data_IF_266912535621
#
_entry.id   IF_266912535621
#
_cell.length_a   1.000
_cell.length_b   1.000
_cell.length_c   1.000
_cell.angle_alpha   90.00
_cell.angle_beta   90.00
_cell.angle_gamma   90.00
#
_symmetry.space_group_name_H-M   'P 1'
#
loop_
_entity.id
_entity.type
_entity.pdbx_description
1 polymer ?
#
# COMPACT_ATOMS: atom_id res chain seq x y z
N UNK A 1 -35.19 -42.36 -87.24
CA UNK A 1 -34.99 -43.79 -86.33
C UNK A 1 -34.58 -42.67 -85.24
N UNK A 2 -34.25 -42.87 -84.12
CA UNK A 2 -34.22 -41.87 -83.30
C UNK A 2 -33.35 -41.75 -82.56
N UNK A 3 -33.31 -40.73 -81.42
CA UNK A 3 -32.11 -39.64 -80.73
C UNK A 3 -31.72 -38.87 -80.10
N UNK A 4 -32.93 -37.86 -79.23
CA UNK A 4 -33.04 -37.22 -78.35
C UNK A 4 -31.52 -36.48 -77.72
N UNK A 5 -32.03 -35.26 -76.97
CA UNK A 5 -31.29 -35.30 -75.80
C UNK A 5 -29.87 -34.18 -76.00
N UNK A 6 -29.85 -33.50 -74.93
CA UNK A 6 -30.34 -32.63 -74.13
C UNK A 6 -29.49 -31.07 -74.26
N UNK A 7 -30.11 -30.14 -73.95
CA UNK A 7 -29.91 -28.54 -73.91
C UNK A 7 -29.34 -28.05 -72.23
N UNK A 8 -28.48 -27.78 -72.00
CA UNK A 8 -27.73 -27.72 -70.48
C UNK A 8 -28.18 -26.16 -70.65
N UNK A 9 -29.18 -25.94 -68.94
CA UNK A 9 -29.16 -24.17 -69.17
C UNK A 9 -28.28 -23.69 -68.03
N UNK A 10 -26.97 -23.32 -67.93
CA UNK A 10 -26.26 -22.43 -66.66
C UNK A 10 -26.83 -22.04 -66.06
N UNK A 11 -26.92 -22.08 -64.63
CA UNK A 11 -27.49 -21.09 -63.99
C UNK A 11 -26.50 -20.49 -63.04
N UNK A 12 -26.23 -18.86 -63.36
CA UNK A 12 -25.26 -18.23 -63.13
C UNK A 12 -25.53 -17.72 -61.22
N UNK A 13 -24.93 -18.62 -60.25
CA UNK A 13 -24.86 -18.40 -59.05
C UNK A 13 -23.76 -16.99 -58.20
N UNK A 14 -24.72 -16.27 -57.53
CA UNK A 14 -24.58 -14.79 -57.40
C UNK A 14 -24.00 -15.09 -55.99
N UNK A 15 -22.79 -15.39 -55.86
CA UNK A 15 -22.08 -15.59 -54.07
C UNK A 15 -21.98 -13.98 -53.53
N UNK A 16 -23.03 -13.98 -52.42
CA UNK A 16 -23.24 -12.92 -51.66
C UNK A 16 -21.56 -12.85 -50.27
N UNK A 17 -20.70 -12.20 -50.69
CA UNK A 17 -19.65 -12.64 -49.90
C UNK A 17 -20.11 -12.13 -48.35
N UNK A 18 -19.36 -13.11 -47.44
CA UNK A 18 -20.18 -13.03 -45.90
C UNK A 18 -19.04 -11.23 -45.53
N UNK A 19 -19.98 -10.24 -45.00
CA UNK A 19 -19.31 -9.53 -44.17
C UNK A 19 -18.61 -10.13 -43.18
N UNK A 20 -17.38 -10.44 -43.05
CA UNK A 20 -16.85 -10.92 -41.06
C UNK A 20 -16.74 -9.83 -40.72
N UNK A 21 -17.74 -9.81 -40.01
CA UNK A 21 -17.50 -8.65 -38.53
C UNK A 21 -16.55 -9.36 -37.54
N UNK A 22 -15.78 -8.66 -37.91
CA UNK A 22 -14.36 -8.89 -37.15
C UNK A 22 -14.84 -8.16 -35.65
N UNK A 23 -14.82 -9.05 -34.34
CA UNK A 23 -15.74 -8.67 -33.27
C UNK A 23 -14.27 -8.77 -32.66
N UNK A 24 -14.46 -8.07 -31.41
CA UNK A 24 -13.22 -7.36 -30.19
C UNK A 24 -12.83 -9.25 -29.75
N UNK A 25 -11.64 -8.98 -29.44
CA UNK A 25 -10.90 -9.72 -28.99
C UNK A 25 -9.17 -10.04 -28.68
N UNK A 26 -8.55 -8.70 -28.38
CA UNK A 26 -7.80 -7.93 -27.98
C UNK A 26 -7.38 -7.64 -26.84
N UNK A 27 -8.20 -7.72 -25.73
CA UNK A 27 -8.33 -7.54 -24.38
C UNK A 27 -7.36 -8.56 -23.62
N UNK A 28 -7.89 -9.59 -23.74
CA UNK A 28 -7.48 -10.58 -22.82
C UNK A 28 -6.02 -11.31 -22.94
N UNK A 29 -5.54 -10.56 -23.71
CA UNK A 29 -3.73 -10.99 -24.26
C UNK A 29 -2.65 -10.16 -23.43
N UNK A 30 -3.17 -9.51 -22.47
CA UNK A 30 -2.03 -8.48 -21.71
C UNK A 30 -2.72 -8.62 -20.09
N UNK A 31 -3.66 -9.76 -20.10
CA UNK A 31 -4.10 -9.80 -18.37
C UNK A 31 -3.41 -10.81 -17.87
N UNK A 32 -3.17 -11.22 -17.08
CA UNK A 32 -2.37 -11.95 -15.78
C UNK A 32 -2.63 -12.01 -14.38
N UNK A 33 -3.35 -12.92 -13.96
CA UNK A 33 -3.92 -12.98 -12.37
C UNK A 33 -2.47 -14.33 -11.25
N UNK A 34 -2.08 -13.48 -10.30
CA UNK A 34 -1.85 -14.47 -9.11
C UNK A 34 -2.79 -14.21 -7.98
N UNK A 35 -2.54 -15.37 -7.59
CA UNK A 35 -3.55 -15.78 -6.22
C UNK A 35 -2.50 -15.50 -4.80
N UNK A 36 -2.76 -14.73 -3.49
CA UNK A 36 -2.40 -14.50 -2.94
C UNK A 36 -2.75 -14.37 -1.96
N UNK A 37 -2.56 -14.95 -0.49
CA UNK A 37 -2.72 -14.48 0.70
C UNK A 37 -1.83 -13.76 1.57
N UNK A 38 -2.43 -13.25 2.30
CA UNK A 38 -2.42 -11.86 2.78
C UNK A 38 -2.88 -11.97 4.74
N UNK A 39 -3.50 -13.08 5.29
CA UNK A 39 -4.56 -12.73 6.18
C UNK A 39 -6.07 -12.46 6.21
N UNK A 40 -6.73 -11.76 6.07
CA UNK A 40 -8.04 -11.31 6.33
C UNK A 40 -8.45 -10.68 4.89
N UNK A 41 -8.78 -11.64 4.16
CA UNK A 41 -8.83 -10.96 2.61
C UNK A 41 -9.86 -9.45 2.39
N UNK A 42 -10.59 -8.71 3.61
CA UNK A 42 -10.88 -7.65 3.25
C UNK A 42 -9.90 -6.83 3.37
N UNK A 43 -8.82 -6.98 3.72
CA UNK A 43 -7.20 -5.67 3.65
C UNK A 43 -6.92 -6.03 3.02
N UNK A 44 -6.32 -7.48 2.52
CA UNK A 44 -5.86 -7.66 1.05
C UNK A 44 -5.99 -7.11 0.10
N UNK A 45 -7.80 -7.26 -0.47
CA UNK A 45 -8.21 -6.76 -1.79
C UNK A 45 -8.27 -5.08 -1.12
N UNK A 46 -8.54 -4.67 -0.11
CA UNK A 46 -8.58 -2.70 -0.80
C UNK A 46 -6.79 -2.58 -0.92
N UNK A 47 -6.12 -3.27 0.22
CA UNK A 47 -4.36 -2.99 -0.37
C UNK A 47 -3.52 -3.72 -2.02
N UNK A 48 -4.45 -4.63 -2.32
CA UNK A 48 -4.04 -4.62 -4.06
C UNK A 48 -4.49 -4.48 -4.81
N UNK A 49 -6.13 -4.06 -4.64
CA UNK A 49 -6.72 -3.01 -5.65
C UNK A 49 -5.90 -1.71 -5.79
N UNK A 50 -5.27 -1.09 -4.75
CA UNK A 50 -4.51 0.51 -5.23
C UNK A 50 -3.35 0.13 -5.69
N UNK A 51 -3.12 -1.09 -6.44
CA UNK A 51 -1.43 -1.22 -6.51
C UNK A 51 -1.73 -0.32 -8.48
N UNK A 52 -0.85 0.60 -9.35
CA UNK A 52 -0.72 0.75 -10.57
C UNK A 52 -0.83 -0.84 -11.26
N UNK A 53 -1.93 -0.29 -12.43
CA UNK A 53 -1.85 -2.02 -13.24
C UNK A 53 -2.80 -3.11 -12.65
N UNK A 54 -3.11 -3.24 -11.70
CA UNK A 54 -4.02 -4.30 -11.01
C UNK A 54 -5.61 -3.51 -11.47
N UNK A 55 -6.24 -4.48 -12.06
CA UNK A 55 -7.57 -4.23 -13.01
C UNK A 55 -8.82 -5.01 -11.98
N UNK A 56 -8.60 -6.29 -11.15
CA UNK A 56 -9.71 -6.69 -10.88
C UNK A 56 -8.92 -7.47 -9.52
N UNK A 57 -9.07 -7.64 -8.44
CA UNK A 57 -9.36 -7.95 -7.31
C UNK A 57 -10.54 -9.01 -6.36
N UNK A 58 -10.17 -10.27 -7.05
CA UNK A 58 -11.87 -10.78 -6.18
C UNK A 58 -11.13 -11.84 -4.69
N UNK A 59 -11.69 -11.69 -3.91
CA UNK A 59 -11.88 -12.34 -2.54
C UNK A 59 -11.87 -13.77 -2.56
N UNK A 60 -10.89 -14.85 -2.07
CA UNK A 60 -11.47 -16.14 -2.03
C UNK A 60 -10.78 -17.26 -1.43
N UNK A 61 -11.01 -18.49 -1.54
CA UNK A 61 -10.44 -19.49 -0.65
C UNK A 61 -9.56 -20.37 -1.53
N UNK A 62 -8.23 -20.81 -1.03
CA UNK A 62 -7.53 -21.58 -2.21
C UNK A 62 -6.43 -22.28 -0.97
N UNK A 63 -6.49 -23.48 -1.93
CA UNK A 63 -5.57 -24.71 -1.59
C UNK A 63 -5.63 -25.43 -0.33
N UNK A 64 -6.61 -25.62 -0.04
CA UNK A 64 -7.53 -26.51 1.38
C UNK A 64 -7.69 -27.63 0.63
N UNK A 65 -8.12 -28.60 1.62
CA UNK A 65 -8.61 -30.10 1.36
C UNK A 65 -10.56 -30.50 1.72
N UNK A 66 -10.91 -29.06 2.04
CA UNK A 66 -12.49 -29.15 2.88
C UNK A 66 -13.13 -28.48 1.58
N UNK A 67 -14.68 -28.17 2.03
CA UNK A 67 -15.50 -27.66 1.54
C UNK A 67 -14.91 -26.04 1.59
N UNK A 68 -15.30 -25.36 0.46
CA UNK A 68 -14.85 -23.73 0.55
C UNK A 68 -15.96 -22.47 0.98
N UNK A 69 -16.35 -22.39 1.98
CA UNK A 69 -16.81 -21.38 2.54
C UNK A 69 -16.66 -21.03 3.80
N UNK A 70 -16.63 -19.72 4.18
CA UNK A 70 -15.98 -19.10 5.28
C UNK A 70 -16.60 -19.79 6.35
N UNK A 71 -17.92 -19.85 6.92
CA UNK A 71 -18.22 -20.61 7.86
C UNK A 71 -17.31 -22.55 8.06
N UNK A 72 -17.50 -22.53 6.93
CA UNK A 72 -16.60 -23.99 7.18
C UNK A 72 -15.16 -23.63 7.41
N UNK A 73 -14.52 -22.72 6.60
CA UNK A 73 -13.08 -22.75 7.14
C UNK A 73 -12.70 -22.18 8.20
N UNK A 74 -13.57 -21.23 9.27
CA UNK A 74 -13.51 -20.76 10.64
C UNK A 74 -13.96 -22.19 11.75
N UNK A 75 -15.24 -23.15 11.35
CA UNK A 75 -15.49 -24.14 11.80
C UNK A 75 -14.28 -25.19 11.99
N UNK A 76 -13.78 -25.70 10.71
CA UNK A 76 -12.74 -26.36 10.35
C UNK A 76 -11.23 -25.78 11.16
N UNK A 77 -10.53 -24.67 11.03
CA UNK A 77 -9.72 -24.28 12.11
C UNK A 77 -9.75 -24.57 13.59
N UNK A 78 -10.87 -24.39 13.89
CA UNK A 78 -10.93 -25.04 15.24
C UNK A 78 -11.24 -26.01 15.71
N UNK A 79 -11.40 -27.09 14.82
CA UNK A 79 -11.36 -28.39 15.02
C UNK A 79 -9.98 -28.90 14.82
N UNK A 80 -9.23 -28.23 13.74
CA UNK A 80 -7.41 -28.14 13.44
C UNK A 80 -6.41 -27.93 14.85
N UNK A 81 -7.03 -26.78 15.72
CA UNK A 81 -6.82 -26.37 16.33
C UNK A 81 -6.73 -27.28 18.25
N UNK A 82 -8.21 -28.33 17.69
CA UNK A 82 -8.19 -29.24 18.79
C UNK A 82 -7.26 -30.91 18.35
N UNK A 83 -7.29 -30.43 17.40
CA UNK A 83 -6.47 -31.91 16.85
C UNK A 83 -7.31 -32.93 16.48
N UNK A 84 -8.54 -32.56 16.04
CA UNK A 84 -9.72 -33.56 15.51
C UNK A 84 -9.67 -33.49 14.19
N UNK A 85 -8.94 -33.08 13.16
CA UNK A 85 -8.43 -32.87 11.70
C UNK A 85 -7.37 -32.48 11.58
N UNK A 86 -6.54 -33.52 10.28
CA UNK A 86 -5.63 -33.38 9.71
C UNK A 86 -5.22 -32.87 8.82
N UNK A 87 -6.57 -32.80 8.22
CA UNK A 87 -6.90 -32.26 6.77
C UNK A 87 -6.76 -30.51 6.53
N UNK A 88 -5.97 -30.67 5.21
CA UNK A 88 -5.62 -28.79 5.25
C UNK A 88 -6.37 -27.74 5.20
N UNK A 89 -6.71 -26.59 5.79
CA UNK A 89 -7.75 -25.70 5.89
C UNK A 89 -7.07 -24.64 4.48
N UNK A 90 -8.07 -24.35 3.63
CA UNK A 90 -8.07 -23.35 2.91
C UNK A 90 -7.20 -21.87 3.10
N UNK A 91 -6.66 -21.81 2.77
CA UNK A 91 -6.14 -19.92 2.96
C UNK A 91 -7.29 -18.82 2.52
N UNK A 92 -7.70 -18.20 3.12
CA UNK A 92 -8.18 -16.25 2.64
C UNK A 92 -7.02 -16.36 1.78
N UNK A 93 -7.36 -15.95 0.29
CA UNK A 93 -6.67 -15.20 -0.62
C UNK A 93 -7.16 -14.03 -1.44
N UNK A 94 -6.78 -13.64 -2.27
CA UNK A 94 -7.34 -12.62 -3.29
C UNK A 94 -6.59 -13.02 -4.45
N UNK A 95 -7.51 -13.20 -5.63
CA UNK A 95 -6.91 -13.52 -6.82
C UNK A 95 -7.03 -12.15 -7.58
N UNK A 96 -5.67 -11.52 -7.81
CA UNK A 96 -4.94 -10.35 -8.38
C UNK A 96 -5.37 -10.61 -10.11
N UNK A 97 -6.31 -9.92 -10.65
CA UNK A 97 -5.69 -9.74 -12.10
C UNK A 97 -5.16 -8.28 -12.34
N UNK A 98 -3.92 -7.91 -13.07
CA UNK A 98 -3.03 -6.91 -13.52
C UNK A 98 -2.87 -7.13 -14.83
N UNK A 99 -3.06 -5.63 -15.69
CA UNK A 99 -2.28 -5.54 -16.98
C UNK A 99 -1.32 -5.63 -17.05
N UNK A 100 -0.68 -6.51 -18.17
CA UNK A 100 0.89 -6.61 -18.01
C UNK A 100 1.43 -5.39 -18.69
N UNK A 101 0.85 -4.55 -19.59
CA UNK A 101 1.20 -3.49 -20.32
C UNK A 101 1.61 -2.32 -19.21
N UNK A 102 0.47 -2.39 -17.86
CA UNK A 102 0.90 -1.43 -17.31
C UNK A 102 1.71 -1.59 -15.70
N UNK A 103 1.77 -2.82 -15.36
CA UNK A 103 2.21 -3.46 -14.72
C UNK A 103 3.02 -4.85 -14.78
N UNK A 104 4.07 -5.40 -14.21
CA UNK A 104 4.65 -6.54 -14.13
C UNK A 104 4.08 -7.54 -12.97
N UNK A 105 3.98 -8.60 -13.01
CA UNK A 105 4.08 -9.59 -11.63
C UNK A 105 5.21 -9.14 -10.17
N UNK A 106 6.18 -8.93 -10.97
CA UNK A 106 7.31 -8.65 -10.06
C UNK A 106 6.79 -7.07 -9.21
N UNK A 107 6.41 -5.93 -9.96
CA UNK A 107 5.67 -4.84 -8.62
C UNK A 107 4.45 -5.55 -8.38
N UNK A 108 3.82 -6.39 -8.74
CA UNK A 108 2.28 -6.68 -7.93
C UNK A 108 2.91 -7.53 -6.47
N UNK A 109 3.80 -8.54 -7.14
CA UNK A 109 4.66 -9.05 -5.79
C UNK A 109 5.40 -8.39 -4.65
N UNK A 110 6.14 -6.80 -4.92
CA UNK A 110 6.39 -5.80 -4.39
C UNK A 110 5.40 -5.28 -3.63
N UNK A 111 4.42 -5.24 -4.17
CA UNK A 111 3.06 -4.61 -3.29
C UNK A 111 2.57 -5.71 -2.15
N UNK A 112 2.56 -6.90 -2.82
CA UNK A 112 2.62 -7.95 -1.56
C UNK A 112 2.89 -8.07 -0.43
N UNK A 113 4.74 -8.24 -0.90
CA UNK A 113 5.86 -7.97 -0.08
C UNK A 113 5.43 -7.34 1.39
N UNK A 114 5.07 -5.55 1.13
CA UNK A 114 4.84 -4.83 1.35
C UNK A 114 4.15 -4.70 2.52
N UNK A 115 2.90 -5.03 1.91
CA UNK A 115 1.85 -4.69 2.35
C UNK A 115 0.99 -5.53 3.13
N UNK A 116 1.94 -6.61 4.03
CA UNK A 116 1.34 -7.33 5.48
C UNK A 116 2.86 -7.83 5.64
N UNK A 117 3.28 -8.62 6.86
CA UNK A 117 4.24 -8.79 7.94
C UNK A 117 4.23 -10.21 7.09
N UNK A 118 5.22 -10.71 6.37
CA UNK A 118 5.17 -12.51 6.01
C UNK A 118 6.10 -13.26 6.91
N UNK A 119 6.15 -12.59 7.86
CA UNK A 119 7.67 -12.89 9.05
C UNK A 119 6.42 -13.71 9.67
N UNK A 120 5.26 -13.59 9.67
CA UNK A 120 3.92 -14.13 11.30
C UNK A 120 3.13 -15.92 10.22
N UNK A 121 3.79 -16.37 10.40
CA UNK A 121 3.51 -17.86 10.30
C UNK A 121 1.64 -17.92 10.62
N UNK A 122 0.67 -18.56 9.37
CA UNK A 122 -0.33 -19.01 9.96
C UNK A 122 -1.00 -17.37 10.99
N UNK A 123 -0.37 -16.11 10.76
CA UNK A 123 -1.22 -15.44 11.71
C UNK A 123 -0.82 -13.79 10.22
N UNK A 124 -1.96 -12.91 10.98
CA UNK A 124 -1.60 -11.54 10.36
C UNK A 124 -2.42 -10.85 11.34
N UNK A 125 -1.37 -9.72 12.50
CA UNK A 125 -1.57 -9.04 13.07
C UNK A 125 -2.57 -9.37 14.86
N UNK A 126 -4.24 -9.80 14.59
CA UNK A 126 -4.68 -10.29 15.26
C UNK A 126 -5.07 -11.30 14.66
N UNK A 127 -5.39 -11.61 13.56
CA UNK A 127 -5.90 -12.69 13.11
C UNK A 127 -4.87 -14.35 12.71
N UNK A 128 -5.58 -14.94 13.52
CA UNK A 128 -4.67 -16.47 14.17
C UNK A 128 -5.49 -17.82 13.70
N UNK A 129 -4.44 -18.12 12.87
CA UNK A 129 -4.97 -19.66 12.64
C UNK A 129 -4.41 -20.01 11.11
N UNK A 130 -4.85 -21.07 10.62
CA UNK A 130 -3.87 -21.27 9.36
C UNK A 130 -4.63 -20.93 8.01
N UNK A 131 -5.80 -20.60 8.13
CA UNK A 131 -6.61 -19.71 7.13
C UNK A 131 -6.31 -18.56 6.65
N UNK A 132 -5.34 -17.57 7.45
CA UNK A 132 -4.92 -16.51 7.63
C UNK A 132 -3.04 -16.54 7.37
N UNK A 133 -2.48 -17.63 6.79
CA UNK A 133 -1.43 -17.83 6.24
C UNK A 133 -0.72 -16.45 4.87
N UNK A 134 0.49 -16.48 4.98
CA UNK A 134 0.95 -15.28 4.39
C UNK A 134 0.94 -17.17 3.09
N UNK A 135 0.65 -16.68 1.96
CA UNK A 135 0.99 -17.01 0.42
C UNK A 135 0.98 -16.64 -1.24
N UNK A 136 1.52 -17.13 -2.05
CA UNK A 136 1.71 -17.04 -3.02
C UNK A 136 1.09 -18.47 -4.23
N UNK A 137 0.22 -18.40 -4.73
CA UNK A 137 -0.45 -19.69 -5.24
C UNK A 137 0.18 -19.03 -6.68
N UNK A 138 0.76 -19.85 -7.65
CA UNK A 138 1.14 -20.34 -8.62
C UNK A 138 0.30 -20.82 -9.76
N UNK A 139 0.16 -19.95 -10.80
CA UNK A 139 -0.32 -20.81 -12.01
C UNK A 139 0.82 -21.47 -13.52
N UNK A 140 2.07 -21.27 -12.95
CA UNK A 140 2.74 -21.58 -13.44
C UNK A 140 4.27 -21.85 -13.12
N UNK A 141 5.32 -22.01 -13.86
CA UNK A 141 6.62 -22.11 -13.21
C UNK A 141 7.66 -20.60 -13.28
N UNK A 142 7.38 -19.81 -14.42
CA UNK A 142 7.87 -18.51 -14.41
C UNK A 142 7.57 -17.56 -13.02
N UNK A 143 5.94 -18.01 -13.19
CA UNK A 143 5.68 -17.08 -11.65
C UNK A 143 5.62 -17.72 -10.14
N UNK A 144 6.34 -18.71 -9.98
CA UNK A 144 7.26 -19.38 -9.22
C UNK A 144 8.44 -18.72 -8.90
N UNK A 145 9.45 -19.21 -9.80
CA UNK A 145 10.34 -18.64 -10.41
C UNK A 145 10.56 -16.61 -9.76
N UNK A 146 9.72 -16.22 -10.48
CA UNK A 146 9.48 -15.01 -9.77
C UNK A 146 9.05 -14.55 -8.33
N UNK A 147 8.36 -15.36 -7.93
CA UNK A 147 7.94 -15.48 -6.11
C UNK A 147 8.97 -15.56 -5.57
N UNK A 148 10.11 -16.61 -5.85
CA UNK A 148 11.30 -17.01 -4.92
C UNK A 148 12.41 -15.78 -5.42
N UNK A 149 12.60 -15.40 -6.71
CA UNK A 149 13.40 -14.19 -6.52
C UNK A 149 12.80 -12.93 -5.39
N UNK A 150 11.60 -12.69 -6.04
CA UNK A 150 11.43 -11.26 -4.83
C UNK A 150 11.06 -11.64 -3.44
N UNK A 151 10.73 -12.62 -3.11
CA UNK A 151 11.15 -13.70 -1.56
C UNK A 151 12.48 -13.23 -1.06
N UNK A 152 13.70 -13.75 -2.08
CA UNK A 152 15.05 -14.10 -1.44
C UNK A 152 15.42 -12.16 -1.19
N UNK A 153 14.79 -11.36 -2.27
CA UNK A 153 15.27 -9.93 -1.98
C UNK A 153 14.68 -9.39 -0.97
N UNK A 154 13.53 -9.58 -0.81
CA UNK A 154 12.78 -8.65 0.41
C UNK A 154 13.45 -9.82 1.73
N UNK A 155 13.56 -10.51 2.03
CA UNK A 155 14.07 -11.70 2.85
C UNK A 155 15.50 -10.98 3.56
N UNK A 156 16.11 -10.40 2.54
CA UNK A 156 17.52 -9.46 3.12
C UNK A 156 16.90 -8.14 3.57
N UNK A 157 16.22 -7.55 3.27
CA UNK A 157 15.41 -6.54 3.92
C UNK A 157 14.65 -6.48 4.97
N UNK A 158 13.96 -7.35 5.32
CA UNK A 158 13.61 -8.20 6.50
C UNK A 158 14.54 -8.29 7.72
N UNK A 159 15.89 -9.29 7.10
CA UNK A 159 16.76 -9.39 7.84
C UNK A 159 17.64 -7.95 8.63
N UNK A 160 18.06 -7.29 7.77
CA UNK A 160 18.31 -5.62 7.78
C UNK A 160 17.96 -5.33 9.09
N UNK A 161 16.51 -5.48 8.60
CA UNK A 161 15.48 -4.34 9.57
C UNK A 161 15.18 -5.45 11.40
N UNK A 162 15.94 -5.95 11.03
CA UNK A 162 15.68 -7.42 12.44
C UNK A 162 14.64 -8.47 12.47
N UNK A 163 14.00 -8.29 11.05
CA UNK A 163 12.73 -9.22 11.57
C UNK A 163 13.16 -10.89 11.38
N UNK A 164 12.00 -11.36 11.13
CA UNK A 164 12.23 -12.93 10.78
C UNK A 164 11.90 -13.22 10.17
N UNK A 165 12.12 -14.65 9.62
CA UNK A 165 12.19 -15.55 8.50
C UNK A 165 10.45 -15.39 7.43
N UNK A 166 10.79 -14.66 6.03
CA UNK A 166 9.57 -15.52 5.88
C UNK A 166 8.82 -16.66 5.61
N UNK A 167 7.57 -16.60 6.15
CA UNK A 167 6.81 -17.91 6.39
C UNK A 167 6.24 -18.01 5.16
N UNK A 168 5.94 -17.30 4.12
CA UNK A 168 5.39 -17.28 2.85
C UNK A 168 5.14 -18.72 2.36
N UNK A 169 4.42 -18.96 1.96
CA UNK A 169 3.83 -20.97 1.09
C UNK A 169 4.16 -20.26 0.12
N UNK A 170 4.72 -20.35 -0.85
CA UNK A 170 4.95 -20.27 -2.89
C UNK A 170 4.93 -22.11 -3.55
N UNK A 171 3.70 -22.18 -3.87
CA UNK A 171 3.20 -22.93 -4.25
C UNK A 171 2.43 -23.08 -5.49
N UNK A 172 2.43 -24.23 -5.97
CA UNK A 172 0.98 -24.14 -7.67
C UNK A 172 -0.25 -23.98 -6.90
N UNK A 173 -1.42 -23.68 -7.33
CA UNK A 173 -2.37 -23.30 -7.21
C UNK A 173 -3.22 -24.92 -7.64
N UNK A 174 -3.61 -25.62 -6.78
CA UNK A 174 -4.43 -26.07 -6.43
C UNK A 174 -5.79 -26.45 -6.53
N UNK A 175 -6.70 -25.71 -5.73
CA UNK A 175 -7.96 -25.26 -6.10
C UNK A 175 -8.07 -23.73 -5.53
N UNK A 176 -8.98 -23.11 -6.17
CA UNK A 176 -9.54 -21.90 -5.52
C UNK A 176 -11.01 -21.98 -5.84
N UNK A 177 -11.93 -21.02 -5.11
CA UNK A 177 -13.75 -21.11 -4.78
C UNK A 177 -13.61 -19.32 -4.12
N UNK A 178 -14.11 -18.54 -5.17
CA UNK A 178 -14.42 -17.23 -5.05
C UNK A 178 -15.25 -17.37 -3.61
N UNK A 179 -15.18 -16.10 -3.11
CA UNK A 179 -15.92 -16.04 -1.64
C UNK A 179 -17.03 -15.38 -1.79
N UNK A 180 -18.16 -15.73 -1.27
CA UNK A 180 -19.51 -15.32 -0.90
C UNK A 180 -19.29 -13.89 -1.02
N UNK A 181 -20.24 -13.14 -1.53
CA UNK A 181 -20.95 -11.97 -2.62
C UNK A 181 -20.52 -10.26 -1.68
N UNK A 182 -21.19 -11.16 -0.13
CA UNK A 182 -20.73 -9.84 0.53
C UNK A 182 -19.11 -10.04 1.19
N UNK A 183 -18.51 -10.91 0.99
CA UNK A 183 -17.02 -10.86 1.10
C UNK A 183 -16.22 -9.59 0.34
N UNK A 184 -16.80 -9.91 -0.89
CA UNK A 184 -16.00 -8.47 -1.80
C UNK A 184 -16.27 -7.36 -1.83
N UNK A 185 -15.46 -6.42 -2.39
CA UNK A 185 -15.24 -5.31 -1.90
C UNK A 185 -16.07 -4.49 -0.44
N UNK A 186 -15.99 -6.10 0.28
CA UNK A 186 -16.11 -4.93 1.72
C UNK A 186 -15.87 -4.18 2.13
N UNK A 187 -14.61 -3.30 2.40
CA UNK A 187 -14.14 -2.29 2.85
C UNK A 187 -15.09 -1.26 2.01
N UNK A 188 -15.25 -1.67 0.34
CA UNK A 188 -15.94 -0.30 -0.42
C UNK A 188 -17.34 -0.10 0.33
N UNK A 189 -17.99 -1.45 0.51
CA UNK A 189 -19.20 -1.28 1.08
C UNK A 189 -19.25 -0.94 2.51
N UNK A 190 -18.14 -1.02 3.53
CA UNK A 190 -18.23 -0.81 4.68
C UNK A 190 -16.54 -0.14 5.02
N UNK A 191 -16.95 1.39 4.68
CA UNK A 191 -15.16 1.83 4.93
C UNK A 191 -14.65 1.86 5.92
N UNK A 192 -15.68 2.18 6.88
CA UNK A 192 -15.42 1.81 8.67
C UNK A 192 -15.02 0.07 9.27
N UNK A 193 -14.87 -0.85 8.09
CA UNK A 193 -14.96 -2.11 8.52
C UNK A 193 -13.38 -2.63 8.89
N UNK A 194 -13.29 -3.67 9.55
CA UNK A 194 -11.68 -4.15 9.96
C UNK A 194 -10.71 -4.45 8.82
N UNK A 195 -9.83 -3.94 9.24
CA UNK A 195 -8.34 -3.69 8.39
C UNK A 195 -7.13 -3.91 9.10
N UNK A 196 -6.96 -5.26 9.24
CA UNK A 196 -5.71 -5.77 10.27
C UNK A 196 -4.78 -5.62 9.40
N UNK A 197 -4.34 -5.50 7.99
CA UNK A 197 -2.82 -5.12 7.47
C UNK A 197 -2.42 -4.17 7.35
N UNK A 198 -1.06 -3.99 8.43
CA UNK A 198 -0.04 -2.73 8.79
C UNK A 198 1.03 -3.19 7.81
N UNK A 199 1.18 -3.74 7.08
CA UNK A 199 2.79 -4.26 6.79
C UNK A 199 3.92 -4.37 7.99
N UNK A 200 5.25 -4.33 7.29
CA UNK A 200 6.77 -4.55 8.06
C UNK A 200 7.08 -2.71 8.12
N UNK A 201 6.61 -2.06 7.44
CA UNK A 201 7.33 -0.91 6.83
C UNK A 201 8.57 -1.05 6.21
N UNK A 202 9.45 -2.20 6.20
CA UNK A 202 10.54 -2.21 5.33
C UNK A 202 10.28 -2.17 3.65
N UNK A 203 10.54 -1.38 3.24
CA UNK A 203 10.79 -0.78 1.70
C UNK A 203 11.85 -2.05 0.88
N UNK A 204 11.00 -2.41 -0.02
CA UNK A 204 11.33 -3.86 -0.83
C UNK A 204 12.47 -2.94 -2.01
N UNK A 205 13.75 -3.41 -1.90
CA UNK A 205 14.89 -3.15 -2.49
C UNK A 205 14.78 -3.17 -3.86
N UNK A 206 15.27 -1.69 -4.57
CA UNK A 206 14.44 -1.30 -5.97
C UNK A 206 13.49 -1.36 -6.12
N UNK A 207 12.39 -1.09 -5.90
CA UNK A 207 11.20 -0.28 -5.90
C UNK A 207 11.34 0.77 -6.27
N UNK A 208 10.21 1.06 -7.12
CA UNK A 208 9.57 2.73 -7.62
C UNK A 208 10.10 3.79 -6.17
N UNK A 209 9.44 3.08 -5.47
CA UNK A 209 9.92 4.19 -4.12
C UNK A 209 11.06 4.00 -3.34
N UNK A 210 11.66 2.89 -3.78
CA UNK A 210 13.47 2.47 -3.16
C UNK A 210 14.20 3.78 -4.09
N UNK A 211 13.50 3.69 -4.87
CA UNK A 211 14.68 4.35 -6.14
C UNK A 211 14.55 6.27 -5.96
N UNK A 212 12.98 7.00 -5.69
CA UNK A 212 12.67 8.24 -5.18
C UNK A 212 13.07 8.28 -3.47
N UNK A 213 13.99 6.94 -3.22
CA UNK A 213 14.91 7.46 -1.94
C UNK A 213 16.04 8.17 -2.58
N UNK A 214 16.17 9.02 -2.00
CA UNK A 214 17.98 10.05 -2.94
C UNK A 214 18.76 9.00 -2.40
N UNK A 215 19.67 8.62 -2.57
CA UNK A 215 21.01 8.05 -1.86
C UNK A 215 21.16 8.68 -1.05
N UNK A 216 21.41 7.84 0.30
CA UNK A 216 21.83 8.94 1.36
C UNK A 216 23.11 9.66 1.52
N UNK A 217 23.17 10.30 0.71
CA UNK A 217 24.38 11.25 0.78
C UNK A 217 23.30 13.00 0.61
N UNK A 218 22.23 12.88 0.49
CA UNK A 218 21.87 14.32 0.39
C UNK A 218 22.16 14.70 2.11
N UNK A 219 23.08 15.60 2.33
CA UNK A 219 23.63 16.17 3.32
C UNK A 219 22.22 16.68 4.80
N UNK A 220 22.28 16.35 5.66
CA UNK A 220 21.23 16.72 6.55
C UNK A 220 21.55 18.58 6.62
N UNK A 221 20.35 18.77 7.50
CA UNK A 221 20.71 20.50 7.97
C UNK A 221 21.39 20.32 9.21
N UNK A 222 22.39 21.21 9.65
CA UNK A 222 23.04 21.40 10.67
C UNK A 222 21.97 21.82 11.63
N UNK A 223 21.52 21.07 12.58
CA UNK A 223 20.18 21.57 13.46
C UNK A 223 21.80 23.01 14.74
N UNK A 224 22.62 23.18 15.06
CA UNK A 224 23.15 24.06 15.38
C UNK A 224 22.62 25.48 14.76
N UNK A 225 22.33 25.61 13.15
CA UNK A 225 22.03 26.61 12.60
C UNK A 225 20.91 27.03 12.57
N UNK A 226 20.28 26.20 12.64
CA UNK A 226 18.62 26.59 13.20
C UNK A 226 17.63 27.15 13.78
N UNK A 227 16.73 27.26 14.66
CA UNK A 227 16.35 28.61 15.45
C UNK A 227 16.00 27.02 16.50
N UNK A 228 16.74 27.14 17.53
CA UNK A 228 16.17 26.19 18.65
C UNK A 228 15.14 26.08 19.21
N UNK A 229 14.17 27.39 19.27
CA UNK A 229 12.59 27.77 19.93
C UNK A 229 12.14 26.75 19.26
N UNK A 230 11.87 27.35 18.08
CA UNK A 230 10.90 27.13 16.65
C UNK A 230 11.60 27.12 15.49
N UNK A 231 11.22 25.88 14.72
CA UNK A 231 11.61 26.07 13.23
C UNK A 231 10.83 25.20 12.33
N UNK A 232 10.45 26.12 11.35
CA UNK A 232 10.18 25.34 10.23
C UNK A 232 10.63 24.47 9.14
N UNK A 233 10.98 23.34 9.20
CA UNK A 233 11.34 22.77 7.85
C UNK A 233 10.56 21.77 6.74
N UNK A 234 10.90 22.47 5.65
CA UNK A 234 10.28 21.78 4.43
C UNK A 234 10.87 21.05 4.14
N UNK A 235 10.77 19.32 3.76
CA UNK A 235 11.22 17.94 3.54
C UNK A 235 10.49 18.18 1.77
N UNK A 236 11.68 17.94 0.92
CA UNK A 236 11.33 18.01 -0.02
C UNK A 236 11.82 16.77 -1.21
N UNK A 237 11.75 16.38 -2.25
CA UNK A 237 12.31 14.89 -3.23
C UNK A 237 12.57 15.86 -3.95
N UNK A 238 13.50 15.25 -4.94
CA UNK A 238 14.10 16.02 -6.52
C UNK A 238 13.00 15.93 -7.26
N UNK A 239 12.57 16.55 -8.14
CA UNK A 239 11.89 16.52 -9.32
C UNK A 239 10.10 16.53 -8.39
N UNK A 240 9.98 16.76 -7.23
CA UNK A 240 8.56 17.13 -7.17
C UNK A 240 7.89 18.28 -7.23
N UNK A 241 6.66 17.64 -7.96
CA UNK A 241 5.77 18.86 -8.80
C UNK A 241 5.24 19.44 -7.63
N UNK A 242 4.55 18.57 -6.68
CA UNK A 242 4.22 18.96 -5.33
C UNK A 242 5.15 20.05 -4.59
N UNK A 243 5.86 19.96 -4.85
CA UNK A 243 6.96 20.65 -4.15
C UNK A 243 7.28 21.69 -4.43
N UNK A 244 7.41 22.06 -6.29
CA UNK A 244 7.71 23.23 -6.82
C UNK A 244 6.32 24.22 -6.74
N UNK A 245 5.30 23.32 -6.62
CA UNK A 245 3.97 24.20 -6.13
C UNK A 245 3.59 24.44 -4.81
N UNK A 246 4.50 24.02 -3.84
CA UNK A 246 4.15 24.55 -2.54
C UNK A 246 5.16 25.52 -2.58
N UNK A 247 6.00 25.87 -3.03
CA UNK A 247 7.20 27.18 -3.24
C UNK A 247 6.61 28.03 -3.59
N UNK A 248 5.44 27.81 -5.31
CA UNK A 248 5.17 28.92 -5.65
C UNK A 248 4.17 29.49 -5.02
N UNK A 249 2.90 28.57 -4.70
CA UNK A 249 1.87 29.16 -3.79
C UNK A 249 2.11 29.64 -2.42
N UNK A 250 3.10 29.52 -1.57
CA UNK A 250 3.14 29.49 0.08
C UNK A 250 5.07 30.33 -0.11
N UNK A 251 6.16 29.33 -0.52
CA UNK A 251 7.23 29.88 0.20
C UNK A 251 7.58 31.10 -0.58
N UNK A 252 7.69 31.84 -1.80
CA UNK A 252 7.56 32.59 -2.66
C UNK A 252 6.97 33.69 -1.75
N UNK A 253 6.22 33.24 -1.11
CA UNK A 253 5.13 34.85 -0.71
C UNK A 253 5.24 34.47 1.09
N UNK A 254 6.28 33.52 1.78
CA UNK A 254 5.93 33.69 3.28
C UNK A 254 6.75 35.00 3.70
N UNK A 255 5.50 34.95 4.65
CA UNK A 255 5.60 36.87 5.49
C UNK A 255 5.56 36.26 6.75
N UNK A 256 5.71 35.26 7.60
CA UNK A 256 5.33 35.44 8.55
C UNK A 256 6.74 35.26 9.48
N UNK A 257 6.98 35.71 11.05
CA UNK A 257 8.69 35.49 11.19
C UNK A 257 8.97 34.48 11.39
N UNK A 258 8.39 33.07 11.83
CA UNK A 258 9.01 31.61 11.45
C UNK A 258 9.76 31.72 10.54
N UNK A 259 10.69 31.29 10.68
CA UNK A 259 11.50 30.54 9.47
C UNK A 259 11.75 29.33 9.11
N UNK A 260 11.90 29.97 7.78
CA UNK A 260 11.36 28.67 7.14
C UNK A 260 13.16 27.88 6.68
N UNK A 261 13.56 26.79 6.76
CA UNK A 261 14.58 25.87 6.15
C UNK A 261 14.06 24.38 4.98
N UNK A 262 14.60 24.45 4.05
CA UNK A 262 14.20 23.56 3.01
C UNK A 262 15.49 22.32 3.18
N UNK A 263 15.09 20.98 2.62
CA UNK A 263 16.45 19.89 2.51
C UNK A 263 15.64 18.92 1.63
N UNK A 264 16.32 18.13 0.86
CA UNK A 264 16.00 17.53 0.20
C UNK A 264 16.23 15.65 1.36
N UNK A 265 17.14 16.06 2.10
CA UNK A 265 17.13 14.73 2.54
C UNK A 265 16.11 14.45 3.86
N UNK A 266 15.77 13.24 4.38
CA UNK A 266 14.80 12.51 4.56
C UNK A 266 14.73 12.36 6.08
N UNK A 267 15.86 12.82 6.81
CA UNK A 267 16.82 12.91 7.55
C UNK A 267 15.94 13.98 8.46
N UNK A 268 15.75 14.34 9.65
CA UNK A 268 16.17 15.34 10.56
C UNK A 268 17.35 16.49 10.38
N UNK A 269 17.52 17.56 11.10
CA UNK A 269 18.71 18.26 11.06
C UNK A 269 19.37 17.54 11.81
N UNK A 270 20.63 17.72 11.95
CA UNK A 270 21.79 16.88 13.26
C UNK A 270 21.12 17.33 14.20
N UNK A 271 21.18 16.22 14.70
CA UNK A 271 20.75 16.45 16.54
C UNK A 271 19.13 16.26 16.71
N UNK A 272 18.49 16.62 16.12
CA UNK A 272 16.56 17.03 15.95
C UNK A 272 16.12 15.53 16.13
N UNK A 273 14.88 15.18 16.35
CA UNK A 273 13.94 14.16 16.56
C UNK A 273 12.63 14.19 15.66
N UNK A 274 12.58 13.71 14.35
CA UNK A 274 10.90 13.05 14.19
C UNK A 274 10.03 11.87 15.06
N UNK A 275 8.89 12.36 15.62
CA UNK A 275 8.50 11.54 16.11
C UNK A 275 7.63 10.74 14.53
N UNK A 276 7.52 10.94 13.44
CA UNK A 276 7.05 9.53 12.55
C UNK A 276 8.14 9.53 11.06
N UNK A 277 8.23 8.81 10.37
CA UNK A 277 9.13 8.76 9.37
C UNK A 277 8.49 9.51 8.24
N UNK A 278 8.71 9.95 7.58
CA UNK A 278 8.63 11.04 6.39
C UNK A 278 7.85 10.34 4.99
N UNK A 279 6.58 10.26 4.77
CA UNK A 279 6.00 9.35 3.74
C UNK A 279 5.26 10.05 2.57
N UNK A 280 5.59 11.12 2.79
CA UNK A 280 5.29 12.10 1.07
C UNK A 280 6.01 13.66 1.44
N UNK A 281 6.11 14.15 0.01
CA UNK A 281 7.06 15.03 0.08
C UNK A 281 5.45 16.19 -0.79
N UNK A 282 5.80 17.51 -0.79
CA UNK A 282 6.26 18.06 0.45
C UNK A 282 6.10 17.61 1.83
N UNK A 283 6.79 17.37 2.78
CA UNK A 283 6.11 17.30 4.75
C UNK A 283 6.88 18.81 5.12
N UNK A 284 5.71 19.21 5.70
CA UNK A 284 6.29 20.50 6.46
C UNK A 284 6.02 20.05 7.57
N UNK A 285 7.33 20.22 8.54
CA UNK A 285 7.07 19.76 10.32
C UNK A 285 7.72 21.37 10.64
N UNK A 286 7.01 21.30 11.70
CA UNK A 286 7.30 22.48 13.04
C UNK A 286 8.24 21.68 14.10
N UNK A 287 9.53 22.19 14.18
CA UNK A 287 10.31 21.70 15.17
C UNK A 287 10.21 22.93 16.68
N UNK A 288 10.14 21.93 18.02
CA UNK A 288 10.66 23.11 19.22
C UNK A 288 11.78 22.14 19.90
N UNK A 289 12.41 22.83 20.25
CA UNK A 289 13.78 22.14 20.97
C UNK A 289 14.46 21.15 19.94
N UNK A 290 14.24 21.09 18.83
CA UNK A 290 14.61 20.18 17.84
C UNK A 290 13.92 18.74 18.12
N UNK A 291 12.86 18.93 18.61
CA UNK A 291 11.85 17.89 18.75
C UNK A 291 10.95 17.98 17.74
N UNK A 292 10.12 17.27 16.81
CA UNK A 292 9.02 17.50 16.25
C UNK A 292 7.40 18.07 16.74
N UNK A 293 6.83 18.64 16.78
CA UNK A 293 5.47 18.92 17.69
C UNK A 293 4.62 19.53 16.66
N UNK A 294 4.96 19.39 15.42
CA UNK A 294 3.56 19.27 14.71
C UNK A 294 3.95 18.97 13.14
N UNK A 295 3.54 18.83 12.28
CA UNK A 295 3.38 18.77 10.69
C UNK A 295 2.33 18.29 9.90
N UNK A 296 2.66 18.89 8.49
CA UNK A 296 1.92 18.88 7.27
C UNK A 296 2.25 18.19 6.24
N UNK A 297 1.53 17.29 5.43
CA UNK A 297 2.11 15.82 4.78
C UNK A 297 1.34 15.84 3.82
N UNK A 298 1.68 16.09 2.83
CA UNK A 298 1.54 15.87 1.09
C UNK A 298 0.58 17.30 0.63
N UNK A 299 1.22 18.46 0.52
CA UNK A 299 0.52 19.56 -0.19
C UNK A 299 0.17 18.89 -1.50
N UNK A 300 -1.49 19.77 -2.20
CA UNK A 300 -2.00 19.55 -3.11
C UNK A 300 -2.31 20.17 -3.83
N UNK A 301 -1.65 21.71 -3.65
CA UNK A 301 -2.91 23.05 -3.99
C UNK A 301 -3.44 23.57 -3.38
N UNK A 302 -3.95 23.03 -2.08
CA UNK A 302 -4.97 23.65 -1.46
C UNK A 302 -4.00 24.80 -0.38
N UNK A 303 -3.87 25.79 -0.36
CA UNK A 303 -2.82 27.09 0.28
C UNK A 303 -3.84 27.13 1.51
N UNK A 304 -5.34 26.93 1.54
CA UNK A 304 -6.69 27.33 2.91
C UNK A 304 -5.89 26.60 3.81
N UNK A 305 -6.20 25.37 3.45
CA UNK A 305 -5.48 23.94 4.19
C UNK A 305 -4.13 24.35 5.17
N UNK A 306 -3.42 24.54 4.30
CA UNK A 306 -2.22 25.04 4.82
C UNK A 306 -2.12 26.29 5.61
N UNK A 307 -2.59 27.07 5.41
CA UNK A 307 -2.61 28.44 6.02
C UNK A 307 -3.69 27.74 7.58
N UNK A 308 -5.10 26.90 7.48
CA UNK A 308 -5.43 26.91 8.87
C UNK A 308 -4.51 25.79 9.44
N UNK A 309 -3.64 25.03 9.42
CA UNK A 309 -2.75 24.15 9.93
C UNK A 309 -1.98 25.05 10.59
N UNK A 310 -1.38 26.14 9.76
CA UNK A 310 -0.12 27.05 10.34
C UNK A 310 -0.62 27.46 11.53
N UNK A 311 -1.74 28.48 11.28
CA UNK A 311 -2.26 29.34 12.24
C UNK A 311 -2.62 28.62 13.60
N UNK A 312 -2.77 27.31 13.49
CA UNK A 312 -3.02 26.83 14.44
C UNK A 312 -2.10 26.02 15.15
N UNK A 313 -0.62 26.23 14.51
CA UNK A 313 0.53 26.05 15.24
C UNK A 313 0.73 27.64 15.91
N UNK A 314 0.73 28.69 15.58
CA UNK A 314 0.91 30.17 16.24
C UNK A 314 0.11 29.91 17.39
N UNK A 315 -1.14 29.45 17.34
CA UNK A 315 -1.66 29.68 18.40
C UNK A 315 -2.19 28.69 19.30
N UNK A 316 -0.70 28.34 19.04
CA UNK A 316 -0.20 27.12 20.80
C UNK A 316 -0.34 27.97 21.65
N UNK A 317 -1.18 27.78 23.26
CA UNK A 317 -0.80 28.99 24.04
C UNK A 317 0.46 28.07 24.29
N UNK A 318 1.68 29.34 24.51
CA UNK A 318 2.97 28.59 25.12
C UNK A 318 2.83 29.06 26.15
N UNK A 319 3.51 27.36 26.56
CA UNK A 319 3.91 26.96 27.76
C UNK A 319 3.94 27.79 29.01
N UNK A 320 2.53 27.95 29.63
CA UNK A 320 2.36 28.90 30.81
C UNK A 320 3.48 28.70 32.26
N UNK A 321 4.51 28.65 32.33
CA UNK A 321 5.68 28.94 33.13
C UNK A 321 5.29 29.99 33.52
N UNK A 322 4.46 30.72 33.77
CA UNK A 322 3.72 32.01 34.47
C UNK A 322 2.41 31.97 35.08
N UNK A 323 2.36 30.59 35.34
CA UNK A 323 0.71 30.48 36.31
C UNK A 323 1.69 29.96 37.44
N UNK A 324 2.66 30.34 38.14
CA UNK A 324 3.13 30.44 39.02
C UNK A 324 3.51 31.16 40.09
N UNK A 325 3.53 32.70 39.89
CA UNK A 325 4.72 33.64 40.44
C UNK A 325 3.81 35.05 40.90
N UNK A 326 2.41 34.81 40.35
CA UNK A 326 1.72 36.09 40.85
C UNK A 326 0.19 35.82 41.73
N UNK A 327 0.24 34.56 42.18
CA UNK A 327 -0.53 34.16 42.93
C UNK A 327 0.13 33.64 44.77
N UNK A 328 1.90 33.63 44.32
CA UNK A 328 1.83 33.50 45.31
C UNK A 328 2.56 34.96 46.39
N UNK A 329 2.32 36.42 45.55
CA UNK A 329 2.68 37.28 46.08
C UNK A 329 1.53 38.01 46.98
N UNK A 330 -0.29 37.57 46.53
CA UNK A 330 -0.90 38.43 46.94
C UNK A 330 -1.77 37.88 48.42
N UNK A 331 -1.35 36.74 48.89
CA UNK A 331 -2.05 35.90 49.56
C UNK A 331 -0.75 36.35 50.81
N UNK A 332 0.24 36.95 50.47
CA UNK A 332 1.11 37.73 52.24
C UNK A 332 0.75 39.09 52.74
N UNK A 333 -0.28 39.63 52.38
CA UNK A 333 -0.87 40.86 52.77
C UNK A 333 -2.33 41.04 53.16
N UNK A 334 -2.79 40.02 53.86
CA UNK A 334 -4.12 40.12 54.57
C UNK A 334 -4.28 39.47 55.69
N UNK A 335 -4.27 39.55 57.00
CA UNK A 335 -4.61 39.21 57.92
C UNK A 335 -3.19 38.39 59.13
N UNK A 336 -2.57 39.73 60.36
CA UNK A 336 -2.21 39.30 61.28
C UNK A 336 -0.26 39.74 61.31
#
# INVERSE_FOLDING_TARGET
MKNRCNTLLTLTLLILAPFQIAQANSQQDHLESIILGMGCFWGAEKRMSALPGVVDVESGYANGEIEASYRKILSHESLRKLGLSDKRNHTEVVKVTFDTNRTSLEAVLIGFWQNHDPTQGDRQGNDVGSNYRSAIYTHNDDQTATAVKTRDIYQQALLAKKFGRITTEIAPLTNYSAAETYHQDYLVKNPNGYCGLGGTGVIYPDSQESRLQPPSTTAMLDGAKLDPQQQLVVFEAEECIFCQQFKADILDHWQAELEIASTLSRQPPAGWKLQKSLIATPTIVLFEQGNEVSRFTGYNGNMNRFWQWFDSQRMRPEASHIAGKMEAGRAKNSLF
#
